data_IF_652686960428
#
_entry.id   IF_652686960428
#
_cell.length_a   1.000
_cell.length_b   1.000
_cell.length_c   1.000
_cell.angle_alpha   90.00
_cell.angle_beta   90.00
_cell.angle_gamma   90.00
#
_symmetry.space_group_name_H-M   'P 1'
#
loop_
_entity.id
_entity.type
_entity.pdbx_description
1 polymer ?
#
# COMPACT_ATOMS: atom_id res chain seq x y z
N UNK A 1 -21.03 -26.90 -1.93
CA UNK A 1 -20.61 -25.96 -1.05
C UNK A 1 -21.88 -25.10 -1.36
N UNK A 2 -22.19 -24.39 -2.24
CA UNK A 2 -24.23 -23.81 -2.27
C UNK A 2 -25.21 -24.48 -1.55
N UNK A 3 -25.36 -26.05 -1.71
CA UNK A 3 -26.37 -26.68 -1.41
C UNK A 3 -26.24 -26.88 0.37
N UNK A 4 -24.66 -27.10 1.07
CA UNK A 4 -24.45 -27.24 2.13
C UNK A 4 -24.83 -26.08 3.09
N UNK A 5 -24.83 -24.84 2.40
CA UNK A 5 -25.09 -23.68 2.36
C UNK A 5 -26.74 -23.25 2.73
N UNK A 6 -27.88 -23.79 2.37
CA UNK A 6 -29.11 -23.71 2.23
C UNK A 6 -29.61 -23.12 1.29
N UNK A 7 -28.44 -22.40 0.61
CA UNK A 7 -29.28 -21.22 -0.92
C UNK A 7 -29.50 -21.48 -1.67
N UNK A 8 -30.58 -21.40 -2.30
CA UNK A 8 -31.55 -21.86 -3.49
C UNK A 8 -31.50 -20.73 -4.32
N UNK A 9 -30.55 -21.52 -5.78
CA UNK A 9 -30.49 -20.26 -6.86
C UNK A 9 -30.99 -21.00 -8.10
N UNK A 10 -31.73 -20.27 -9.09
CA UNK A 10 -32.28 -20.85 -9.87
C UNK A 10 -30.89 -20.94 -10.85
N UNK A 11 -30.23 -19.46 -10.86
CA UNK A 11 -29.20 -19.60 -12.38
C UNK A 11 -27.70 -19.34 -11.20
N UNK A 12 -26.45 -19.76 -11.19
CA UNK A 12 -25.12 -19.35 -11.21
C UNK A 12 -24.35 -19.14 -12.41
N UNK A 13 -24.03 -17.73 -12.31
CA UNK A 13 -23.40 -17.40 -13.82
C UNK A 13 -22.36 -17.24 -12.76
N UNK A 14 -20.40 -17.38 -13.26
CA UNK A 14 -19.53 -16.89 -13.12
C UNK A 14 -19.03 -16.33 -14.04
N UNK A 15 -18.50 -15.07 -13.55
CA UNK A 15 -17.43 -14.33 -14.66
C UNK A 15 -16.37 -14.80 -15.04
N UNK A 16 -15.92 -15.21 -16.11
CA UNK A 16 -15.04 -15.91 -17.34
C UNK A 16 -13.88 -14.84 -16.95
N UNK A 17 -12.61 -15.63 -16.68
CA UNK A 17 -11.19 -14.79 -16.61
C UNK A 17 -11.06 -14.23 -17.85
N UNK A 18 -11.49 -12.90 -18.06
CA UNK A 18 -11.30 -12.21 -19.28
C UNK A 18 -10.76 -11.23 -19.72
N UNK A 19 -9.33 -12.08 -19.68
CA UNK A 19 -8.24 -10.88 -20.88
C UNK A 19 -8.23 -11.15 -22.16
N UNK A 20 -9.24 -11.16 -22.85
CA UNK A 20 -9.24 -10.69 -24.43
C UNK A 20 -7.90 -10.58 -25.10
N UNK A 21 -7.56 -11.44 -25.85
CA UNK A 21 -6.38 -11.10 -26.43
C UNK A 21 -7.08 -9.93 -28.44
N UNK A 22 -6.59 -8.76 -28.12
CA UNK A 22 -6.57 -8.20 -29.54
C UNK A 22 -5.65 -8.57 -30.25
N UNK A 23 -5.93 -9.07 -31.78
CA UNK A 23 -4.42 -9.40 -32.38
C UNK A 23 -4.33 -7.43 -32.91
N UNK A 24 -3.04 -7.07 -33.09
CA UNK A 24 -2.69 -5.82 -33.30
C UNK A 24 -3.06 -5.72 -34.93
N UNK A 25 -3.76 -6.75 -35.79
CA UNK A 25 -3.82 -6.64 -37.26
C UNK A 25 -4.99 -6.57 -37.44
N UNK A 26 -5.47 -4.99 -37.87
CA UNK A 26 -6.73 -4.49 -38.37
C UNK A 26 -6.82 -3.09 -38.91
N UNK A 27 -5.68 -2.44 -40.10
CA UNK A 27 -5.87 -0.85 -40.40
C UNK A 27 -4.56 -1.09 -41.15
N UNK A 28 -3.70 -1.19 -42.50
CA UNK A 28 -3.04 -0.92 -42.91
C UNK A 28 -2.22 -2.37 -43.47
N UNK A 29 -2.93 -2.83 -44.84
CA UNK A 29 -1.83 -3.35 -45.30
C UNK A 29 -0.89 -2.70 -46.06
N UNK A 30 0.37 -2.60 -45.45
CA UNK A 30 1.77 -2.22 -46.01
C UNK A 30 2.85 -2.55 -45.05
N UNK A 31 2.59 -3.48 -44.15
CA UNK A 31 4.04 -3.60 -43.06
C UNK A 31 4.76 -4.39 -43.53
N UNK A 32 6.12 -4.26 -43.71
CA UNK A 32 7.19 -5.28 -44.16
C UNK A 32 7.77 -6.36 -43.31
N UNK A 33 7.99 -7.52 -43.33
CA UNK A 33 8.87 -8.88 -43.35
C UNK A 33 9.81 -8.23 -42.07
N UNK A 34 9.50 -7.83 -40.57
CA UNK A 34 10.04 -7.66 -39.63
C UNK A 34 9.31 -8.69 -38.67
N UNK A 35 9.53 -9.82 -38.95
CA UNK A 35 8.47 -10.93 -38.17
C UNK A 35 9.24 -11.19 -36.82
N UNK A 36 10.12 -10.97 -36.24
CA UNK A 36 10.86 -11.01 -35.08
C UNK A 36 10.71 -10.61 -33.63
N UNK A 37 9.73 -9.43 -33.71
CA UNK A 37 9.26 -8.25 -32.41
C UNK A 37 7.32 -8.46 -32.05
N UNK A 38 6.70 -9.45 -33.29
CA UNK A 38 4.81 -9.12 -33.34
C UNK A 38 4.31 -9.90 -31.96
N UNK A 39 5.31 -10.19 -31.28
CA UNK A 39 4.43 -11.21 -29.59
C UNK A 39 4.32 -10.05 -28.37
N UNK A 40 3.66 -9.12 -28.89
CA UNK A 40 3.31 -8.12 -27.18
C UNK A 40 1.91 -8.13 -27.88
N UNK A 41 1.34 -9.42 -27.48
CA UNK A 41 -0.45 -8.99 -27.67
C UNK A 41 -0.91 -8.22 -26.51
N UNK A 42 -1.80 -7.20 -27.11
CA UNK A 42 -2.39 -6.35 -26.22
C UNK A 42 -3.67 -6.70 -25.82
N UNK A 43 -3.98 -7.30 -24.34
CA UNK A 43 -5.08 -7.82 -24.03
C UNK A 43 -5.59 -6.94 -23.12
N UNK A 44 -7.52 -6.94 -23.73
CA UNK A 44 -8.53 -6.07 -23.17
C UNK A 44 -8.27 -6.80 -21.58
N UNK A 45 -8.50 -6.16 -20.47
CA UNK A 45 -9.09 -6.44 -19.66
C UNK A 45 -10.78 -6.16 -19.41
N UNK A 46 -11.28 -7.20 -19.65
CA UNK A 46 -13.20 -6.81 -19.47
C UNK A 46 -13.20 -6.41 -18.47
N UNK A 47 -13.94 -5.03 -18.01
CA UNK A 47 -13.55 -4.51 -16.79
C UNK A 47 -15.00 -5.43 -16.15
N UNK A 48 -15.72 -5.69 -15.41
CA UNK A 48 -15.76 -6.22 -13.78
C UNK A 48 -17.33 -6.09 -14.59
N UNK A 49 -17.38 -4.77 -14.17
CA UNK A 49 -19.13 -4.35 -14.41
C UNK A 49 -19.70 -4.42 -15.18
N UNK A 50 -19.00 -4.45 -16.52
CA UNK A 50 -18.94 -4.66 -17.90
C UNK A 50 -19.84 -5.78 -18.38
N UNK A 51 -19.16 -6.47 -18.14
CA UNK A 51 -19.43 -7.74 -18.09
C UNK A 51 -21.24 -8.56 -17.25
N UNK A 52 -20.88 -8.02 -16.34
CA UNK A 52 -22.00 -7.86 -15.08
C UNK A 52 -23.55 -7.49 -15.61
N UNK A 53 -23.00 -6.02 -16.65
CA UNK A 53 -24.29 -5.29 -17.08
C UNK A 53 -24.55 -6.19 -18.34
N UNK A 54 -23.71 -6.47 -19.41
CA UNK A 54 -24.23 -7.64 -20.48
C UNK A 54 -24.69 -8.49 -20.30
N UNK A 55 -24.52 -9.49 -19.18
CA UNK A 55 -25.18 -10.45 -19.22
C UNK A 55 -26.30 -10.25 -18.19
N UNK A 56 -26.97 -9.15 -17.56
CA UNK A 56 -28.23 -8.99 -17.34
C UNK A 56 -28.64 -8.41 -17.97
N UNK A 57 -28.52 -7.56 -18.86
CA UNK A 57 -29.07 -7.37 -19.97
C UNK A 57 -29.65 -7.99 -20.66
N UNK A 58 -28.76 -9.43 -21.12
CA UNK A 58 -28.64 -10.26 -22.20
C UNK A 58 -29.60 -11.00 -21.22
N UNK A 59 -29.91 -11.61 -19.96
CA UNK A 59 -31.25 -11.88 -19.21
C UNK A 59 -32.26 -11.13 -19.21
N UNK A 60 -32.42 -9.98 -19.80
CA UNK A 60 -33.46 -9.18 -19.70
C UNK A 60 -34.48 -9.07 -20.92
N UNK A 61 -33.05 -9.38 -22.20
CA UNK A 61 -33.72 -9.55 -23.51
C UNK A 61 -34.24 -10.79 -24.16
N UNK A 62 -33.75 -12.06 -23.32
CA UNK A 62 -34.18 -13.84 -23.18
C UNK A 62 -35.43 -13.56 -22.27
N UNK A 63 -35.61 -13.34 -21.32
CA UNK A 63 -36.93 -13.27 -20.42
C UNK A 63 -37.63 -12.05 -20.27
N UNK A 64 -38.79 -11.37 -21.13
CA UNK A 64 -39.02 -10.44 -20.72
C UNK A 64 -40.15 -10.05 -19.88
N UNK A 65 -40.54 -11.93 -19.39
CA UNK A 65 -41.43 -11.61 -18.39
C UNK A 65 -40.98 -10.72 -16.82
N UNK A 66 -39.58 -10.54 -16.86
CA UNK A 66 -39.12 -10.32 -15.58
C UNK A 66 -39.33 -8.60 -15.93
N UNK A 67 -39.75 -8.36 -14.63
CA UNK A 67 -40.48 -7.17 -14.54
C UNK A 67 -39.83 -6.50 -13.08
N UNK A 68 -38.68 -7.08 -12.31
CA UNK A 68 -38.45 -6.83 -10.82
C UNK A 68 -37.08 -7.15 -11.01
N UNK A 69 -36.14 -6.46 -11.08
CA UNK A 69 -34.74 -6.60 -10.64
C UNK A 69 -34.32 -5.66 -9.64
N UNK A 70 -33.10 -6.39 -8.39
CA UNK A 70 -32.55 -6.53 -7.48
C UNK A 70 -31.15 -6.77 -7.61
N UNK A 71 -29.93 -5.60 -7.31
CA UNK A 71 -28.97 -6.25 -7.16
C UNK A 71 -27.93 -6.14 -5.48
N UNK A 72 -27.42 -6.74 -5.18
CA UNK A 72 -26.87 -7.02 -3.95
C UNK A 72 -25.26 -6.72 -4.88
N UNK A 73 -24.57 -5.22 -4.51
CA UNK A 73 -22.87 -5.35 -4.48
C UNK A 73 -22.23 -4.14 -3.66
N UNK A 74 -21.41 -4.72 -3.03
CA UNK A 74 -20.23 -4.31 -1.83
C UNK A 74 -19.63 -3.24 -2.67
N UNK A 75 -19.42 -2.82 -3.48
CA UNK A 75 -18.46 -2.25 -4.39
C UNK A 75 -19.32 -0.59 -4.58
N UNK A 76 -18.84 0.84 -3.42
CA UNK A 76 -19.55 1.98 -4.28
C UNK A 76 -19.80 2.18 -5.70
N UNK A 77 -18.63 2.33 -6.47
CA UNK A 77 -18.09 2.38 -8.05
C UNK A 77 -18.92 2.05 -8.85
N UNK A 78 -19.66 0.31 -8.21
CA UNK A 78 -20.12 -0.26 -9.28
C UNK A 78 -21.65 -0.24 -8.89
N UNK A 79 -22.05 0.03 -7.40
CA UNK A 79 -23.24 0.51 -7.21
C UNK A 79 -24.12 1.69 -7.88
N UNK A 80 -23.14 2.56 -7.89
CA UNK A 80 -23.31 3.80 -9.07
C UNK A 80 -23.89 3.67 -10.22
N UNK A 81 -22.64 2.95 -11.04
CA UNK A 81 -23.01 2.41 -12.61
C UNK A 81 -24.59 1.46 -12.41
N UNK A 82 -24.59 0.78 -11.73
CA UNK A 82 -25.77 0.04 -11.62
C UNK A 82 -27.04 0.61 -11.44
N UNK A 83 -27.01 1.54 -10.63
CA UNK A 83 -28.61 2.73 -10.33
C UNK A 83 -28.33 3.63 -11.81
N UNK A 84 -27.65 3.76 -12.63
CA UNK A 84 -27.11 4.66 -13.79
C UNK A 84 -28.07 3.23 -14.86
N UNK A 85 -27.78 1.67 -14.96
CA UNK A 85 -27.75 1.43 -15.89
C UNK A 85 -29.47 0.71 -15.37
N UNK A 86 -29.89 0.61 -14.39
CA UNK A 86 -30.98 0.55 -13.62
C UNK A 86 -32.34 1.72 -14.39
N UNK A 87 -32.09 3.02 -14.29
CA UNK A 87 -32.40 3.86 -14.98
C UNK A 87 -32.42 3.71 -16.49
N UNK A 88 -31.61 3.61 -17.40
CA UNK A 88 -31.58 3.26 -18.50
C UNK A 88 -33.08 1.63 -18.75
N UNK A 89 -32.81 0.87 -18.08
CA UNK A 89 -33.83 -0.40 -18.30
C UNK A 89 -35.11 0.16 -18.18
N UNK A 90 -35.14 0.61 -16.95
CA UNK A 90 -36.65 1.47 -16.66
C UNK A 90 -37.03 2.46 -17.37
N UNK A 91 -36.40 3.59 -18.07
CA UNK A 91 -36.44 4.38 -19.25
C UNK A 91 -36.99 3.79 -20.25
N UNK A 92 -36.59 2.20 -21.00
CA UNK A 92 -36.61 1.53 -21.90
C UNK A 92 -37.70 0.47 -21.73
N UNK A 93 -38.37 0.45 -20.77
CA UNK A 93 -39.42 -0.46 -20.27
C UNK A 93 -39.22 -2.36 -20.48
N UNK A 94 -37.63 -2.34 -19.93
CA UNK A 94 -37.36 -3.90 -20.15
C UNK A 94 -37.73 -3.94 -18.62
N UNK A 95 -38.12 -2.99 -17.23
CA UNK A 95 -38.05 -3.72 -16.25
C UNK A 95 -39.18 -2.37 -15.40
N UNK A 96 -39.81 -2.89 -14.70
CA UNK A 96 -41.47 -1.93 -13.68
C UNK A 96 -40.39 -0.96 -12.35
N UNK A 97 -39.32 -2.08 -12.48
CA UNK A 97 -38.95 -1.89 -10.82
C UNK A 97 -37.51 -2.63 -10.86
N UNK A 98 -36.31 -1.26 -10.41
CA UNK A 98 -35.00 -2.20 -10.29
C UNK A 98 -34.86 -1.27 -9.08
N UNK A 99 -34.27 -2.08 -7.87
CA UNK A 99 -33.16 -1.80 -6.95
C UNK A 99 -31.82 -1.98 -6.81
N UNK A 100 -31.00 -0.96 -5.58
CA UNK A 100 -29.39 -1.20 -5.49
C UNK A 100 -29.48 -1.79 -4.72
N UNK A 101 -28.98 -2.84 -3.39
CA UNK A 101 -29.02 -2.65 -2.59
C UNK A 101 -27.40 -2.69 -2.13
N UNK A 102 -26.91 -1.63 -1.51
CA UNK A 102 -25.28 -1.42 -0.69
C UNK A 102 -25.32 -2.59 0.67
N UNK A 103 -24.08 -3.76 0.16
CA UNK A 103 -24.02 -4.40 1.00
C UNK A 103 -22.80 -4.36 1.75
N UNK A 104 -23.08 -3.54 3.13
CA UNK A 104 -22.03 -3.07 3.81
C UNK A 104 -21.54 -4.21 4.39
N UNK A 105 -21.11 -5.84 4.59
CA UNK A 105 -20.74 -6.70 5.51
C UNK A 105 -19.29 -5.81 6.23
N UNK A 106 -20.22 -6.24 7.51
CA UNK A 106 -19.13 -5.86 9.12
C UNK A 106 -18.04 -6.39 8.19
N UNK A 107 -16.27 -6.21 7.86
CA UNK A 107 -15.27 -6.76 7.96
C UNK A 107 -15.52 -7.75 9.19
N UNK A 108 -15.81 -9.33 9.65
CA UNK A 108 -15.20 -9.89 10.47
C UNK A 108 -13.59 -9.74 10.18
N UNK A 109 -12.73 -9.52 10.14
CA UNK A 109 -11.32 -9.61 10.45
C UNK A 109 -11.11 -10.84 10.47
N UNK A 110 -10.23 -11.86 9.72
CA UNK A 110 -9.65 -13.23 10.43
C UNK A 110 -8.35 -12.77 11.20
N UNK A 111 -8.60 -13.91 12.09
CA UNK A 111 -7.31 -13.50 12.96
C UNK A 111 -5.87 -13.28 11.76
N UNK A 112 -5.02 -13.19 12.35
CA UNK A 112 -4.00 -11.98 11.04
C UNK A 112 -3.35 -13.92 10.60
N UNK A 113 -3.53 -14.98 11.68
CA UNK A 113 -2.40 -16.43 11.38
C UNK A 113 -3.16 -16.93 10.28
N UNK A 114 -4.51 -16.94 11.02
CA UNK A 114 -5.15 -17.53 9.71
C UNK A 114 -5.45 -17.24 8.47
N UNK A 115 -5.38 -15.66 8.29
CA UNK A 115 -5.50 -15.07 6.77
C UNK A 115 -3.86 -15.46 6.32
N UNK A 116 -3.15 -15.65 6.87
CA UNK A 116 -1.63 -15.98 6.67
C UNK A 116 -1.81 -17.37 6.11
N UNK A 117 -2.21 -18.37 7.18
CA UNK A 117 -2.10 -19.95 6.78
C UNK A 117 -3.18 -19.71 5.58
N UNK A 118 -4.05 -19.42 5.17
CA UNK A 118 -5.07 -19.16 3.93
C UNK A 118 -4.50 -18.73 2.57
N UNK A 119 -3.70 -17.72 2.76
CA UNK A 119 -2.83 -17.12 1.83
C UNK A 119 -1.42 -18.40 1.12
N UNK A 120 -1.14 -18.92 2.19
CA UNK A 120 0.21 -20.13 1.78
C UNK A 120 -0.61 -20.88 1.64
N UNK A 121 -1.76 -21.42 1.62
CA UNK A 121 -2.37 -22.94 1.06
C UNK A 121 -2.89 -22.28 -0.53
N UNK A 122 -3.64 -20.92 -1.13
CA UNK A 122 -3.73 -20.77 -2.06
C UNK A 122 -2.93 -20.44 -3.01
N UNK A 123 -1.16 -20.23 -2.70
CA UNK A 123 -0.24 -20.24 -3.56
C UNK A 123 0.28 -21.57 -3.27
N UNK A 124 0.19 -22.14 -2.77
CA UNK A 124 0.75 -23.51 -2.70
C UNK A 124 -0.27 -24.26 -3.82
N UNK A 125 -1.35 -24.34 -3.98
CA UNK A 125 -2.33 -24.73 -4.60
C UNK A 125 -2.30 -24.14 -6.18
N UNK A 126 -1.89 -22.83 -6.28
CA UNK A 126 -1.28 -21.99 -7.72
C UNK A 126 -0.11 -23.15 -8.08
N UNK A 127 0.83 -23.11 -7.31
CA UNK A 127 2.03 -23.47 -7.65
C UNK A 127 2.14 -25.37 -7.80
N UNK A 128 1.24 -26.07 -7.47
CA UNK A 128 0.73 -27.24 -7.68
C UNK A 128 0.72 -27.41 -9.36
N UNK A 129 -0.33 -26.02 -9.24
CA UNK A 129 -1.17 -26.09 -10.77
C UNK A 129 0.14 -25.76 -11.89
N UNK A 130 1.13 -24.53 -11.27
CA UNK A 130 2.11 -23.99 -11.96
C UNK A 130 2.66 -25.24 -12.54
N UNK A 131 3.25 -26.25 -11.67
CA UNK A 131 4.49 -27.53 -11.87
C UNK A 131 3.64 -28.74 -12.51
N UNK A 132 2.11 -28.51 -12.69
CA UNK A 132 1.28 -29.12 -13.38
C UNK A 132 1.68 -28.64 -15.10
N UNK A 133 1.15 -27.42 -15.30
CA UNK A 133 1.35 -27.01 -17.26
C UNK A 133 2.80 -26.95 -16.74
N UNK A 134 3.53 -26.95 -15.96
CA UNK A 134 4.97 -27.31 -16.64
C UNK A 134 5.18 -28.19 -17.53
N UNK A 135 4.35 -29.38 -17.23
CA UNK A 135 4.73 -30.56 -17.83
C UNK A 135 3.79 -31.48 -18.64
N UNK A 136 2.96 -30.26 -18.82
CA UNK A 136 2.05 -30.04 -19.94
C UNK A 136 0.78 -30.74 -19.74
N UNK A 137 0.38 -31.05 -18.24
CA UNK A 137 -0.93 -31.17 -17.99
C UNK A 137 -2.02 -30.39 -18.37
N UNK A 138 -3.07 -30.40 -18.12
CA UNK A 138 -4.33 -29.48 -18.11
C UNK A 138 -4.59 -28.54 -17.01
N UNK A 139 -5.45 -27.66 -18.21
CA UNK A 139 -5.10 -26.09 -16.97
C UNK A 139 -6.46 -25.91 -16.24
N UNK A 140 -6.07 -26.51 -14.85
CA UNK A 140 -7.58 -26.13 -13.90
C UNK A 140 -7.54 -24.59 -13.59
N UNK A 141 -9.31 -25.01 -13.49
CA UNK A 141 -9.54 -23.58 -12.82
C UNK A 141 -9.54 -23.82 -11.52
N UNK A 142 -9.28 -23.26 -10.35
CA UNK A 142 -9.76 -22.96 -9.53
C UNK A 142 -11.27 -23.07 -8.60
N UNK A 143 -11.75 -24.40 -8.15
CA UNK A 143 -12.86 -24.45 -8.24
C UNK A 143 -14.02 -25.53 -9.17
N UNK A 144 -13.24 -25.52 -10.67
CA UNK A 144 -14.08 -26.10 -11.75
C UNK A 144 -12.81 -27.20 -12.19
N UNK A 145 -13.73 -28.35 -13.03
CA UNK A 145 -12.69 -29.73 -13.51
C UNK A 145 -11.98 -29.01 -14.47
N UNK A 146 -11.20 -29.69 -15.27
CA UNK A 146 -9.98 -29.31 -16.01
C UNK A 146 -10.93 -28.73 -17.44
N UNK A 147 -10.47 -27.50 -17.21
CA UNK A 147 -11.16 -26.53 -18.47
C UNK A 147 -11.18 -27.22 -19.81
N UNK A 148 -12.50 -27.70 -19.99
CA UNK A 148 -11.86 -28.24 -22.01
C UNK A 148 -11.58 -27.64 -23.01
N UNK A 149 -10.48 -27.40 -23.59
CA UNK A 149 -10.17 -26.49 -24.81
C UNK A 149 -10.99 -25.84 -25.52
N UNK A 150 -12.30 -26.55 -26.07
CA UNK A 150 -13.39 -26.44 -26.43
C UNK A 150 -14.83 -26.39 -26.19
N UNK A 151 -15.66 -25.73 -26.43
CA UNK A 151 -17.29 -25.90 -25.90
C UNK A 151 -17.48 -26.79 -27.13
N UNK A 152 -18.11 -28.09 -27.32
CA UNK A 152 -18.82 -28.73 -28.15
C UNK A 152 -20.34 -28.24 -28.50
N UNK A 153 -20.71 -27.80 -27.70
CA UNK A 153 -22.30 -27.16 -27.78
C UNK A 153 -22.21 -25.85 -28.44
N UNK A 154 -21.13 -25.32 -28.43
CA UNK A 154 -21.03 -24.04 -29.35
C UNK A 154 -20.68 -23.78 -30.69
N UNK A 155 -20.12 -25.40 -31.40
CA UNK A 155 -19.37 -25.37 -32.34
C UNK A 155 -20.10 -25.01 -33.30
N UNK A 156 -21.27 -25.60 -33.75
CA UNK A 156 -22.03 -25.38 -34.63
C UNK A 156 -23.27 -24.24 -34.54
N UNK A 157 -22.93 -23.49 -33.65
CA UNK A 157 -24.24 -22.34 -33.71
C UNK A 157 -23.56 -20.85 -34.17
N UNK A 158 -22.47 -21.05 -34.16
CA UNK A 158 -21.54 -19.54 -35.34
C UNK A 158 -21.39 -18.71 -34.04
N UNK A 159 -21.54 -18.85 -32.77
CA UNK A 159 -21.09 -18.06 -31.30
C UNK A 159 -19.65 -17.88 -31.48
N UNK A 160 -19.27 -16.88 -31.27
CA UNK A 160 -17.70 -16.66 -31.01
C UNK A 160 -17.45 -17.71 -29.76
N UNK A 161 -16.51 -18.96 -29.40
CA UNK A 161 -16.16 -19.34 -28.50
C UNK A 161 -15.04 -18.23 -27.95
N UNK A 162 -15.00 -17.68 -26.92
CA UNK A 162 -13.97 -17.17 -26.02
C UNK A 162 -12.47 -18.14 -25.56
N UNK A 163 -13.19 -19.19 -25.50
CA UNK A 163 -11.70 -19.93 -24.88
C UNK A 163 -10.81 -20.51 -26.16
N UNK A 164 -11.68 -20.66 -27.59
CA UNK A 164 -10.70 -20.87 -29.11
C UNK A 164 -9.45 -19.52 -28.78
N UNK A 165 -9.64 -18.44 -28.21
CA UNK A 165 -8.74 -17.31 -28.41
C UNK A 165 -7.89 -17.52 -26.84
N UNK A 166 -8.45 -18.11 -25.97
CA UNK A 166 -7.81 -18.12 -24.50
C UNK A 166 -6.91 -18.94 -25.01
N UNK A 167 -5.74 -17.67 -24.67
CA UNK A 167 -4.49 -17.89 -24.17
C UNK A 167 -4.26 -17.82 -22.62
N UNK A 168 -3.91 -19.03 -21.87
CA UNK A 168 -4.39 -18.95 -20.40
C UNK A 168 -2.77 -18.00 -19.90
N UNK A 169 -3.04 -17.02 -19.28
CA UNK A 169 -1.46 -16.15 -19.20
C UNK A 169 -0.74 -17.57 -18.14
N UNK A 170 0.95 -17.89 -18.92
CA UNK A 170 1.64 -18.88 -18.47
C UNK A 170 1.67 -18.56 -16.72
N UNK A 171 0.96 -19.40 -15.48
CA UNK A 171 1.29 -18.94 -14.48
C UNK A 171 2.93 -19.04 -14.11
N UNK A 172 3.19 -17.97 -13.41
CA UNK A 172 4.55 -17.97 -12.64
C UNK A 172 4.39 -18.88 -11.26
N UNK A 173 5.27 -19.82 -10.77
CA UNK A 173 5.60 -19.97 -9.41
C UNK A 173 5.51 -18.91 -8.90
N UNK A 174 5.05 -18.49 -7.65
CA UNK A 174 4.50 -17.56 -6.47
C UNK A 174 5.65 -18.24 -5.35
N UNK A 175 6.70 -17.06 -4.82
CA UNK A 175 7.47 -17.49 -4.06
C UNK A 175 6.91 -16.48 -3.12
N UNK A 176 6.39 -16.70 -1.86
CA UNK A 176 6.17 -16.43 -0.57
C UNK A 176 7.11 -16.01 0.23
N UNK A 177 7.57 -14.80 0.40
CA UNK A 177 8.68 -14.60 1.43
C UNK A 177 8.42 -13.07 2.45
N UNK A 178 8.63 -13.14 3.98
CA UNK A 178 8.58 -12.03 4.67
C UNK A 178 9.89 -11.21 4.06
N UNK A 179 9.34 -9.85 3.90
CA UNK A 179 10.08 -8.86 3.58
C UNK A 179 10.26 -7.97 4.23
N UNK A 180 10.85 -7.00 4.68
CA UNK A 180 11.29 -5.89 5.71
C UNK A 180 11.05 -4.97 4.68
N UNK A 181 9.61 -4.43 5.43
CA UNK A 181 8.71 -3.13 5.24
C UNK A 181 9.68 -1.56 5.81
N UNK A 182 10.27 -1.75 6.39
CA UNK A 182 11.01 -1.24 7.51
C UNK A 182 11.96 -1.41 8.74
N UNK A 183 12.66 -1.22 9.16
CA UNK A 183 13.66 -1.00 10.37
C UNK A 183 13.26 0.10 11.12
N UNK A 184 12.87 -0.29 12.38
CA UNK A 184 12.15 1.30 13.42
C UNK A 184 12.68 1.21 14.61
N UNK A 185 11.61 1.96 15.35
CA UNK A 185 11.68 1.65 16.85
C UNK A 185 10.10 0.93 17.34
N UNK A 186 10.19 -0.05 17.52
CA UNK A 186 9.22 -0.92 17.92
C UNK A 186 8.17 -0.29 19.27
N UNK A 187 7.04 -0.27 19.44
CA UNK A 187 6.49 -0.11 21.02
C UNK A 187 5.83 -1.13 21.43
N UNK A 188 6.32 -1.64 22.11
CA UNK A 188 5.30 -2.73 22.93
C UNK A 188 4.01 -2.56 23.52
N UNK A 189 2.92 -3.16 23.73
CA UNK A 189 1.38 -3.45 24.07
C UNK A 189 1.32 -2.06 24.67
N UNK A 190 1.62 -2.34 26.33
CA UNK A 190 1.43 -1.16 27.16
C UNK A 190 1.61 0.14 26.61
N UNK A 191 2.82 0.37 25.87
CA UNK A 191 3.23 1.88 25.13
C UNK A 191 2.49 2.39 23.81
N UNK A 192 1.64 1.53 23.44
CA UNK A 192 0.48 1.44 22.29
C UNK A 192 -0.21 2.01 22.99
N UNK A 193 -1.23 1.27 24.14
CA UNK A 193 -2.28 1.95 24.74
C UNK A 193 -2.04 3.34 25.84
N UNK A 194 -0.59 3.43 26.19
CA UNK A 194 -0.55 4.71 26.29
C UNK A 194 -0.85 5.99 25.30
N UNK A 195 0.31 5.88 24.68
CA UNK A 195 -0.04 6.45 22.78
C UNK A 195 -1.41 6.64 22.53
N UNK A 196 -1.78 5.36 22.13
CA UNK A 196 -3.64 5.22 22.28
C UNK A 196 -4.38 6.12 23.03
N UNK A 197 -4.32 6.32 24.26
CA UNK A 197 -5.05 7.10 25.32
C UNK A 197 -5.04 8.69 25.17
N UNK A 198 -3.58 8.79 24.55
CA UNK A 198 -3.14 10.43 24.29
C UNK A 198 -4.34 10.95 23.06
N UNK A 199 -4.39 10.20 22.36
CA UNK A 199 -5.16 10.10 21.09
C UNK A 199 -7.15 9.97 21.70
N UNK A 200 -7.34 9.45 23.03
CA UNK A 200 -8.28 9.24 23.41
C UNK A 200 -8.86 10.24 24.24
N UNK A 201 -7.73 10.95 25.42
CA UNK A 201 -8.08 11.31 26.25
C UNK A 201 -8.20 13.46 26.04
N UNK A 202 -8.75 13.39 24.66
CA UNK A 202 -8.45 15.19 24.55
C UNK A 202 -9.55 15.63 24.66
N UNK A 203 -10.65 15.32 25.44
CA UNK A 203 -11.58 16.65 26.50
C UNK A 203 -11.66 16.85 27.81
N UNK A 204 -10.03 16.12 28.56
CA UNK A 204 -10.41 15.96 30.35
C UNK A 204 -8.99 16.80 31.00
N UNK A 205 -9.54 17.21 31.88
CA UNK A 205 -8.23 17.98 32.62
C UNK A 205 -7.43 16.70 33.22
N UNK A 206 -5.86 16.60 32.86
CA UNK A 206 -5.25 15.36 32.99
C UNK A 206 -4.79 14.85 31.55
N UNK A 207 -4.98 15.13 30.70
CA UNK A 207 -4.16 14.94 29.11
C UNK A 207 -2.98 15.46 29.67
N UNK A 208 -2.17 14.07 29.73
CA UNK A 208 -0.18 14.26 29.09
C UNK A 208 0.10 15.15 27.71
N UNK A 209 -0.64 14.65 26.59
CA UNK A 209 -0.12 15.26 25.59
C UNK A 209 -1.40 16.06 24.56
N UNK A 210 -1.67 17.60 24.47
CA UNK A 210 -2.30 18.21 24.16
C UNK A 210 -2.49 17.89 22.59
N UNK A 211 -3.99 17.89 22.01
CA UNK A 211 -3.67 18.33 19.98
C UNK A 211 -2.75 19.51 20.07
N UNK A 212 -2.54 19.61 18.44
CA UNK A 212 -2.09 20.61 17.85
C UNK A 212 -3.19 21.50 17.69
N UNK A 213 -2.65 22.89 18.11
CA UNK A 213 -3.59 24.17 18.06
C UNK A 213 -4.65 23.72 16.69
N UNK A 214 -3.98 23.91 15.43
CA UNK A 214 -4.93 23.41 14.70
C UNK A 214 -6.05 22.53 13.87
N UNK A 215 -5.50 21.64 15.05
CA UNK A 215 -6.32 20.43 15.24
C UNK A 215 -8.04 20.31 16.42
N UNK A 216 -7.60 21.29 17.06
CA UNK A 216 -8.62 21.83 18.24
C UNK A 216 -9.62 22.11 17.82
N UNK A 217 -10.94 20.94 18.63
CA UNK A 217 -11.95 21.07 18.58
C UNK A 217 -13.02 20.38 17.32
N UNK A 218 -11.42 19.88 16.30
CA UNK A 218 -12.28 18.97 15.09
C UNK A 218 -12.59 17.77 16.29
N UNK A 219 -13.75 17.26 14.91
CA UNK A 219 -14.23 15.90 15.73
C UNK A 219 -13.36 14.52 15.22
N UNK A 220 -12.51 14.26 15.89
CA UNK A 220 -11.46 13.05 15.66
C UNK A 220 -11.88 11.83 15.69
N UNK A 221 -13.77 11.64 16.05
CA UNK A 221 -14.05 10.20 16.07
C UNK A 221 -13.79 9.62 14.55
N UNK A 222 -14.03 10.59 13.91
CA UNK A 222 -13.74 10.01 12.46
C UNK A 222 -12.02 9.34 11.96
N UNK A 223 -11.32 9.60 12.91
CA UNK A 223 -9.92 9.61 12.83
C UNK A 223 -9.77 8.45 12.61
N UNK A 224 -8.57 7.74 12.18
CA UNK A 224 -7.80 6.38 12.19
C UNK A 224 -6.89 6.54 13.06
N UNK A 225 -6.78 5.47 14.46
CA UNK A 225 -5.78 5.55 15.03
C UNK A 225 -5.03 3.97 14.41
N UNK A 226 -3.21 4.18 13.96
CA UNK A 226 -2.82 3.21 13.93
C UNK A 226 -2.55 2.17 14.88
N UNK A 227 -2.75 1.06 13.89
CA UNK A 227 -3.00 -0.08 14.76
C UNK A 227 -1.48 -0.57 15.78
N UNK A 228 -0.37 0.07 15.46
CA UNK A 228 0.69 -0.17 15.89
C UNK A 228 1.31 1.12 15.84
N UNK A 229 1.87 2.52 16.24
CA UNK A 229 2.70 3.19 16.21
C UNK A 229 4.11 2.57 16.33
N UNK A 230 4.83 3.28 15.92
CA UNK A 230 6.70 3.22 15.77
C UNK A 230 6.90 4.55 15.16
N UNK A 231 8.44 4.72 15.59
CA UNK A 231 9.34 5.29 14.47
C UNK A 231 10.38 4.29 13.59
N UNK A 232 9.72 5.38 12.06
CA UNK A 232 11.05 4.58 11.01
C UNK A 232 11.67 4.65 11.07
N UNK A 233 12.99 4.01 11.21
CA UNK A 233 14.14 4.41 11.00
C UNK A 233 15.34 4.56 9.61
N UNK A 234 14.34 3.53 8.77
CA UNK A 234 14.66 3.48 7.55
C UNK A 234 13.72 2.20 6.66
N UNK A 235 13.43 2.49 5.44
CA UNK A 235 12.67 1.81 4.88
C UNK A 235 13.31 0.45 4.69
N UNK A 236 12.85 -0.64 4.36
CA UNK A 236 13.65 -1.67 4.07
C UNK A 236 14.49 -2.49 5.42
N UNK A 237 15.18 -3.40 5.05
CA UNK A 237 15.99 -3.36 6.38
C UNK A 237 17.32 -2.50 6.31
N UNK A 238 17.75 -2.59 7.77
CA UNK A 238 19.13 -1.94 7.58
C UNK A 238 20.63 -2.26 7.44
N UNK A 239 21.03 -1.90 6.88
CA UNK A 239 22.47 -1.95 6.46
C UNK A 239 23.14 -2.53 8.02
N UNK A 240 24.42 -3.62 8.14
CA UNK A 240 24.91 -3.71 9.25
C UNK A 240 25.39 -2.57 10.02
N UNK A 241 26.42 -1.80 9.23
CA UNK A 241 26.72 -0.87 9.56
C UNK A 241 25.75 0.77 10.02
N UNK A 242 25.00 0.73 9.43
CA UNK A 242 23.73 1.14 10.58
C UNK A 242 22.81 0.55 11.48
N UNK A 243 22.76 -0.17 11.51
CA UNK A 243 22.41 -1.26 12.67
C UNK A 243 23.33 -0.68 14.00
N UNK A 244 24.41 -1.21 13.77
CA UNK A 244 25.33 -0.67 14.65
C UNK A 244 25.55 0.62 15.40
N UNK A 245 25.68 1.48 14.59
CA UNK A 245 25.03 2.96 14.86
C UNK A 245 23.76 3.16 15.83
N UNK A 246 23.05 2.19 15.71
CA UNK A 246 21.58 2.24 16.35
C UNK A 246 21.91 1.21 17.70
N UNK A 247 22.80 0.28 17.67
CA UNK A 247 23.42 -0.31 18.61
C UNK A 247 22.43 -2.02 18.81
N UNK A 248 22.40 -2.34 17.27
CA UNK A 248 21.80 -3.10 16.45
C UNK A 248 20.35 -3.69 16.77
N UNK A 249 19.86 -4.89 16.85
CA UNK A 249 18.70 -5.02 16.48
C UNK A 249 18.24 -5.83 18.26
N UNK A 250 16.84 -5.65 18.47
CA UNK A 250 16.17 -6.16 19.68
C UNK A 250 17.32 -4.94 21.03
N UNK A 251 17.88 -3.87 20.29
CA UNK A 251 18.55 -2.92 21.08
C UNK A 251 17.64 -2.10 21.63
N UNK A 252 17.28 -1.80 22.75
CA UNK A 252 16.31 -1.19 23.67
C UNK A 252 16.60 0.42 23.88
N UNK A 253 15.51 1.28 23.42
CA UNK A 253 15.93 2.67 23.03
C UNK A 253 14.87 3.45 23.72
N UNK A 254 15.63 4.91 24.26
CA UNK A 254 14.76 5.80 24.95
C UNK A 254 14.29 6.68 24.09
N UNK A 255 13.19 6.72 23.70
CA UNK A 255 12.73 7.95 22.87
C UNK A 255 11.35 8.74 23.36
N UNK A 256 12.26 10.24 23.59
CA UNK A 256 11.28 11.47 23.89
C UNK A 256 10.65 12.03 23.36
N UNK A 257 9.26 12.40 23.50
CA UNK A 257 8.42 13.07 22.83
C UNK A 257 8.80 14.48 23.03
N UNK A 258 8.98 15.23 21.76
CA UNK A 258 9.42 17.31 21.49
C UNK A 258 8.49 17.72 21.39
N UNK A 259 7.59 17.25 20.32
CA UNK A 259 6.31 17.92 19.45
C UNK A 259 5.55 17.37 19.41
N UNK A 260 4.35 18.28 19.21
CA UNK A 260 3.27 17.55 18.10
C UNK A 260 2.47 18.74 17.05
N UNK A 261 2.49 17.84 15.82
CA UNK A 261 2.48 18.29 14.55
C UNK A 261 1.45 17.77 14.12
N UNK A 262 1.07 18.35 12.84
CA UNK A 262 -0.28 18.21 12.09
C UNK A 262 0.16 18.06 10.55
N UNK A 263 -0.57 17.92 9.54
CA UNK A 263 -0.59 18.61 8.34
C UNK A 263 -2.05 18.50 7.66
N UNK A 264 -2.16 19.43 7.23
CA UNK A 264 -3.70 19.83 6.48
C UNK A 264 -4.68 19.60 7.16
N UNK A 265 -5.09 19.40 8.63
CA UNK A 265 -6.09 19.32 9.59
C UNK A 265 -6.24 17.57 9.22
N UNK A 266 -5.63 16.64 8.67
CA UNK A 266 -5.76 14.87 8.21
C UNK A 266 -4.87 14.62 9.06
N UNK A 267 -3.77 15.02 9.65
CA UNK A 267 -2.79 13.90 10.33
C UNK A 267 -2.20 14.65 11.55
N UNK A 268 -2.34 13.88 12.39
CA UNK A 268 -1.47 14.03 13.84
C UNK A 268 -0.68 13.44 14.13
N UNK A 269 0.61 13.96 14.18
CA UNK A 269 1.92 13.21 14.76
C UNK A 269 2.79 13.64 15.73
N UNK A 270 3.52 12.95 16.70
CA UNK A 270 4.60 13.62 17.68
C UNK A 270 5.73 13.13 17.02
N UNK A 271 6.59 14.62 17.15
CA UNK A 271 7.98 14.23 17.20
C UNK A 271 8.84 13.89 18.09
N UNK A 272 9.86 13.09 17.63
CA UNK A 272 10.46 12.59 18.61
C UNK A 272 11.58 12.73 18.89
N UNK A 273 12.57 12.28 19.70
CA UNK A 273 13.96 12.47 19.44
C UNK A 273 14.70 11.45 20.47
N UNK A 274 15.86 11.13 20.22
CA UNK A 274 16.44 9.69 21.02
C UNK A 274 17.14 10.58 22.27
N UNK A 275 17.07 10.32 22.95
CA UNK A 275 17.26 10.67 24.98
C UNK A 275 19.22 10.18 24.90
N UNK A 276 20.04 10.56 25.31
CA UNK A 276 21.75 9.77 25.70
C UNK A 276 21.57 9.93 27.64
N UNK A 277 22.04 9.36 27.91
CA UNK A 277 21.85 9.09 29.27
C UNK A 277 22.75 10.45 30.40
N UNK A 278 23.47 11.24 29.50
CA UNK A 278 24.29 12.30 30.25
C UNK A 278 23.10 13.30 30.09
N UNK A 279 22.12 13.28 29.75
CA UNK A 279 21.39 14.42 29.56
C UNK A 279 19.69 14.46 30.42
N UNK A 280 19.99 12.99 31.06
CA UNK A 280 18.65 12.73 32.07
C UNK A 280 18.80 13.80 33.29
N UNK A 281 18.20 15.01 33.03
CA UNK A 281 17.49 16.08 34.07
C UNK A 281 16.54 15.30 35.26
N UNK A 282 16.05 15.68 36.06
CA UNK A 282 15.30 16.23 36.77
C UNK A 282 13.72 16.48 36.30
N UNK A 283 12.77 15.43 36.61
CA UNK A 283 11.49 16.12 36.00
C UNK A 283 11.31 15.33 34.62
N UNK A 284 11.19 13.77 34.77
CA UNK A 284 10.46 12.75 33.63
C UNK A 284 9.79 12.10 33.93
N UNK A 285 8.70 11.40 32.79
CA UNK A 285 7.81 10.19 32.89
C UNK A 285 8.34 9.67 31.91
N UNK A 286 8.85 8.46 32.34
CA UNK A 286 9.39 7.41 31.53
C UNK A 286 8.03 6.15 31.54
N UNK A 287 7.61 5.73 30.76
CA UNK A 287 6.68 4.85 29.75
C UNK A 287 7.08 3.80 29.65
N UNK A 288 7.21 3.04 30.60
CA UNK A 288 7.98 1.71 30.88
C UNK A 288 7.38 0.71 29.32
N UNK A 289 7.80 -0.93 29.22
CA UNK A 289 7.20 -1.73 28.09
C UNK A 289 5.71 -2.50 28.76
N UNK A 290 5.29 -2.36 30.00
CA UNK A 290 4.44 -2.85 30.30
C UNK A 290 3.42 -1.99 30.26
N UNK A 291 3.74 -0.28 30.30
CA UNK A 291 2.57 0.47 30.32
C UNK A 291 3.03 1.62 31.66
N UNK A 292 4.05 1.22 32.37
CA UNK A 292 3.88 1.58 34.01
C UNK A 292 5.35 2.80 33.76
N UNK A 293 4.73 3.96 34.44
CA UNK A 293 4.69 5.23 34.32
C UNK A 293 6.31 5.17 35.45
N UNK A 294 7.50 5.50 34.75
CA UNK A 294 8.17 6.01 36.56
C UNK A 294 8.77 7.41 36.27
N UNK A 295 9.57 7.95 37.07
CA UNK A 295 10.02 9.19 37.27
C UNK A 295 11.46 9.41 37.02
N UNK A 296 12.34 8.11 37.24
CA UNK A 296 13.22 7.69 37.24
C UNK A 296 13.99 6.47 36.67
N UNK A 297 15.32 6.63 36.12
CA UNK A 297 15.79 5.54 35.42
C UNK A 297 15.75 4.15 36.32
N UNK A 298 16.26 4.93 37.78
CA UNK A 298 16.81 3.94 38.51
C UNK A 298 14.81 2.87 38.98
N UNK A 299 14.06 3.48 39.20
CA UNK A 299 12.27 3.40 39.54
C UNK A 299 12.23 2.28 38.24
N UNK A 300 12.32 2.78 37.13
CA UNK A 300 12.49 1.26 35.89
C UNK A 300 13.06 0.57 36.02
N UNK A 301 14.45 0.59 36.35
CA UNK A 301 15.82 -0.59 36.33
C UNK A 301 15.82 -1.49 37.68
N UNK A 302 14.86 -1.04 38.31
CA UNK A 302 14.65 -1.59 39.32
C UNK A 302 13.30 -2.44 39.33
N UNK A 303 12.26 -2.06 38.50
CA UNK A 303 10.70 -2.86 38.40
C UNK A 303 11.12 -3.83 37.22
N UNK A 304 12.54 -3.66 36.51
CA UNK A 304 12.84 -4.88 35.24
C UNK A 304 13.90 -5.98 35.72
N UNK A 305 14.08 -5.04 37.06
CA UNK A 305 15.49 -6.20 37.65
C UNK A 305 14.89 -7.07 38.52
N UNK A 306 13.63 -7.18 38.75
CA UNK A 306 13.53 -8.01 39.76
C UNK A 306 13.20 -9.40 39.39
N UNK A 307 14.28 -10.21 39.97
CA UNK A 307 13.86 -11.75 39.88
C UNK A 307 12.87 -12.69 40.18
N UNK A 308 12.09 -12.13 41.30
CA UNK A 308 11.06 -12.83 41.24
C UNK A 308 9.60 -11.98 40.21
N UNK A 309 9.54 -11.11 39.58
CA UNK A 309 8.58 -10.93 38.51
C UNK A 309 8.56 -11.91 37.56
N UNK A 310 7.45 -11.98 36.87
CA UNK A 310 7.00 -12.65 35.75
C UNK A 310 7.08 -11.44 34.27
N UNK A 311 7.82 -10.60 34.27
CA UNK A 311 8.51 -9.53 33.45
C UNK A 311 9.22 -10.36 32.97
N UNK A 312 9.42 -9.80 31.49
CA UNK A 312 10.80 -10.10 30.71
C UNK A 312 11.80 -9.47 31.51
N UNK A 313 12.97 -10.39 31.61
CA UNK A 313 14.34 -9.02 32.22
C UNK A 313 14.58 -8.38 30.98
N UNK A 314 14.57 -6.94 31.13
CA UNK A 314 14.92 -5.86 30.24
C UNK A 314 16.39 -5.90 31.00
N UNK A 315 17.65 -6.69 29.83
CA UNK A 315 18.97 -7.10 29.98
C UNK A 315 19.16 -5.48 29.71
N UNK A 316 19.09 -4.25 30.40
CA UNK A 316 19.71 -2.90 29.88
C UNK A 316 21.20 -3.54 30.08
N UNK A 317 21.90 -3.77 28.87
CA UNK A 317 23.44 -4.13 28.41
C UNK A 317 24.18 -2.42 29.04
N UNK A 318 24.52 -2.38 30.03
CA UNK A 318 25.74 -1.41 30.48
C UNK A 318 26.79 -0.78 29.35
N UNK A 319 27.00 -1.88 28.63
CA UNK A 319 28.03 -1.62 27.17
C UNK A 319 26.78 -1.59 25.94
N UNK A 320 25.39 -1.71 25.56
CA UNK A 320 25.23 -1.47 24.19
C UNK A 320 24.93 0.51 24.53
N UNK A 321 25.62 1.01 23.96
CA UNK A 321 25.62 1.80 23.87
C UNK A 321 23.49 2.60 23.41
N UNK A 322 22.90 3.12 24.57
CA UNK A 322 22.02 3.29 24.16
C UNK A 322 21.37 4.22 23.35
N UNK A 323 20.93 3.24 22.34
CA UNK A 323 20.94 3.76 20.98
C UNK A 323 20.33 5.72 20.78
N UNK A 324 21.46 5.89 19.61
CA UNK A 324 21.18 7.04 19.41
C UNK A 324 19.46 6.69 17.74
N UNK A 325 18.42 7.54 18.55
CA UNK A 325 17.15 7.63 17.62
C UNK A 325 18.41 8.52 16.03
N UNK A 326 18.50 7.78 15.56
CA UNK A 326 19.12 8.34 13.98
C UNK A 326 18.44 8.14 12.83
N UNK A 327 17.91 9.14 12.04
CA UNK A 327 17.31 8.56 10.59
C UNK A 327 18.54 8.10 9.61
N UNK A 328 18.67 7.14 9.02
CA UNK A 328 19.82 7.15 7.73
C UNK A 328 19.59 8.09 6.98
N UNK A 329 18.20 8.84 6.49
CA UNK A 329 17.96 9.82 5.55
C UNK A 329 17.55 10.98 6.61
N UNK A 330 18.11 12.23 6.08
CA UNK A 330 17.64 13.55 6.92
C UNK A 330 16.25 13.55 6.72
N UNK A 331 15.61 14.10 7.78
CA UNK A 331 14.17 13.84 8.53
C UNK A 331 13.92 14.17 9.70
N UNK A 332 12.63 14.36 10.17
CA UNK A 332 12.56 14.27 11.50
C UNK A 332 11.92 12.88 11.75
N UNK A 333 12.09 12.20 13.43
CA UNK A 333 11.62 11.07 13.27
C UNK A 333 10.29 11.42 13.84
N UNK A 334 9.71 10.60 13.71
CA UNK A 334 8.09 10.83 14.29
C UNK A 334 7.06 9.70 14.41
N UNK A 335 6.08 10.09 15.17
CA UNK A 335 5.23 8.34 15.62
C UNK A 335 3.70 9.32 15.24
N UNK A 336 2.87 8.45 13.97
CA UNK A 336 1.78 8.88 13.51
C UNK A 336 0.66 8.41 14.37
N UNK A 337 0.09 9.62 15.60
CA UNK A 337 -1.31 8.89 16.27
C UNK A 337 -2.55 8.62 15.34
N UNK A 338 -3.19 9.79 14.85
CA UNK A 338 -3.96 9.62 14.17
C UNK A 338 -4.45 10.11 12.62
N UNK A 339 -4.91 9.79 11.83
CA UNK A 339 -5.20 10.29 10.80
C UNK A 339 -6.67 9.88 10.03
N UNK A 340 -7.16 11.25 9.22
CA UNK A 340 -8.81 11.41 8.55
C UNK A 340 -8.23 10.54 7.01
N UNK A 341 -8.64 9.39 7.18
CA UNK A 341 -8.63 8.51 5.84
C UNK A 341 -9.62 9.12 4.55
N UNK A 342 -10.88 9.58 4.81
CA UNK A 342 -11.53 10.13 3.91
C UNK A 342 -11.57 11.09 3.43
N UNK A 343 -10.41 12.17 4.15
CA UNK A 343 -9.88 13.72 3.22
C UNK A 343 -8.43 12.86 2.25
N UNK A 344 -8.12 11.53 2.48
CA UNK A 344 -6.73 11.04 1.50
C UNK A 344 -5.69 10.75 2.75
N UNK A 345 -5.83 11.69 3.95
CA UNK A 345 -4.58 11.17 5.16
C UNK A 345 -3.84 9.69 5.19
N UNK A 346 -2.93 9.57 5.19
CA UNK A 346 -2.33 7.91 5.26
C UNK A 346 -1.20 8.55 6.47
N UNK A 347 -0.97 7.62 7.15
CA UNK A 347 0.30 7.75 8.63
C UNK A 347 1.83 8.05 7.60
N UNK A 348 1.84 7.41 6.47
CA UNK A 348 3.26 7.97 6.12
C UNK A 348 3.28 9.57 5.66
N UNK A 349 2.35 10.03 5.29
CA UNK A 349 2.88 11.18 4.97
C UNK A 349 2.93 12.67 6.41
N UNK A 350 2.80 11.64 7.70
CA UNK A 350 3.49 12.91 8.87
C UNK A 350 4.74 12.52 8.47
N UNK A 351 5.71 12.32 7.55
CA UNK A 351 7.42 12.73 7.27
C UNK A 351 6.90 14.20 6.45
N UNK A 352 6.12 14.65 6.34
CA UNK A 352 5.83 16.19 5.32
C UNK A 352 5.43 17.47 6.15
N UNK A 353 5.17 16.83 7.90
CA UNK A 353 4.77 17.71 9.25
C UNK A 353 6.08 19.03 8.93
N UNK A 354 6.11 19.70 8.59
CA UNK A 354 6.77 21.53 8.80
C UNK A 354 7.07 21.95 10.24
N UNK A 355 5.77 22.19 10.80
CA UNK A 355 5.37 23.00 11.86
C UNK A 355 5.08 21.90 12.98
N UNK A 356 5.61 21.82 13.61
CA UNK A 356 5.99 21.26 15.07
C UNK A 356 5.93 22.40 16.24
N UNK A 357 4.57 22.33 16.96
CA UNK A 357 4.47 22.71 18.46
C UNK A 357 4.92 21.92 19.40
N UNK A 358 5.73 22.49 20.31
CA UNK A 358 6.84 21.97 21.66
C UNK A 358 5.75 21.31 22.51
N UNK A 359 5.98 20.45 22.97
CA UNK A 359 5.20 19.85 23.62
C UNK A 359 5.24 20.42 25.60
N UNK A 360 6.07 21.20 25.30
CA UNK A 360 6.03 22.35 26.34
C UNK A 360 5.66 23.38 26.16
N UNK A 361 5.37 23.91 25.61
CA UNK A 361 4.43 24.91 25.19
C UNK A 361 3.22 24.66 25.34
N UNK A 362 2.50 23.41 25.29
CA UNK A 362 1.36 22.75 25.52
C UNK A 362 0.95 22.22 27.33
N UNK A 363 2.08 23.27 27.79
CA UNK A 363 1.72 23.31 29.46
C UNK A 363 2.27 21.80 30.06
N UNK A 364 2.85 20.62 29.46
CA UNK A 364 3.87 19.77 30.05
C UNK A 364 5.15 20.36 30.77
N UNK A 365 4.88 20.33 31.61
CA UNK A 365 5.87 20.21 32.65
C UNK A 365 7.52 19.12 32.54
N UNK A 366 7.01 18.04 32.36
CA UNK A 366 7.56 16.96 32.49
C UNK A 366 8.24 16.22 31.17
N UNK A 367 9.35 16.00 30.83
CA UNK A 367 9.43 15.20 29.52
C UNK A 367 8.84 13.80 29.61
N UNK A 368 7.79 13.33 28.52
CA UNK A 368 7.74 11.88 28.62
C UNK A 368 8.58 11.51 27.80
N UNK A 369 9.17 9.80 28.27
CA UNK A 369 10.30 9.45 27.37
C UNK A 369 9.46 7.80 27.19
N UNK A 370 9.68 7.57 25.94
CA UNK A 370 8.85 5.76 25.84
C UNK A 370 10.43 5.25 25.86
N UNK A 371 10.34 3.66 26.16
CA UNK A 371 10.51 2.63 26.04
C UNK A 371 10.33 2.38 24.46
N UNK A 372 11.34 2.22 23.65
CA UNK A 372 11.06 1.16 22.51
C UNK A 372 12.25 0.70 22.53
N UNK A 373 12.23 -1.00 21.26
CA UNK A 373 13.02 -1.88 20.59
C UNK A 373 13.39 -1.44 18.88
N UNK A 374 14.61 -1.62 19.03
CA UNK A 374 14.71 -1.58 17.78
C UNK A 374 14.34 -3.21 16.64
N UNK A 375 13.67 -2.54 16.19
CA UNK A 375 12.91 -4.39 15.18
C UNK A 375 12.98 -3.70 13.77
N UNK A 376 12.10 -5.03 13.03
CA UNK A 376 11.81 -4.32 11.49
C UNK A 376 10.62 -5.18 11.66
N UNK A 377 9.74 -4.38 10.81
CA UNK A 377 8.36 -4.76 10.63
C UNK A 377 8.29 -5.64 9.24
N UNK A 378 8.06 -6.82 9.38
CA UNK A 378 8.00 -7.85 8.74
C UNK A 378 6.99 -7.96 7.49
N UNK A 379 6.63 -7.91 6.75
CA UNK A 379 5.23 -8.14 5.68
C UNK A 379 5.31 -9.61 5.02
N UNK A 380 4.31 -10.25 5.04
CA UNK A 380 4.20 -11.52 4.39
C UNK A 380 3.77 -11.23 2.50
N UNK A 381 4.49 -11.49 1.81
CA UNK A 381 4.59 -10.65 0.70
C UNK A 381 5.09 -11.93 -0.69
N UNK A 382 4.44 -11.72 -1.77
CA UNK A 382 5.04 -11.98 -2.93
C UNK A 382 6.38 -11.26 -3.69
N UNK A 383 7.38 -12.70 -3.15
CA UNK A 383 8.68 -12.24 -3.70
C UNK A 383 8.29 -12.38 -5.25
N UNK A 384 8.65 -11.54 -5.72
CA UNK A 384 8.23 -11.58 -7.31
C UNK A 384 9.98 -11.73 -7.63
N UNK A 385 10.69 -12.82 -7.80
CA UNK A 385 11.59 -13.42 -8.52
C UNK A 385 11.77 -12.33 -9.54
N UNK A 386 13.01 -12.01 -9.91
CA UNK A 386 13.40 -10.79 -10.86
C UNK A 386 12.45 -11.29 -12.34
N UNK A 387 11.23 -10.49 -12.42
CA UNK A 387 10.35 -11.14 -13.85
C UNK A 387 11.63 -10.33 -15.10
N UNK A 388 12.80 -11.58 -15.31
CA UNK A 388 13.81 -11.24 -16.17
C UNK A 388 13.91 -10.79 -17.55
N UNK A 389 12.14 -10.72 -17.76
CA UNK A 389 11.77 -9.97 -18.73
C UNK A 389 11.46 -8.64 -18.77
N UNK A 390 10.67 -8.53 -17.88
CA UNK A 390 10.16 -7.28 -17.46
C UNK A 390 11.14 -6.39 -16.65
N UNK A 391 11.93 -6.81 -15.67
CA UNK A 391 13.37 -6.51 -14.59
C UNK A 391 14.53 -6.26 -15.40
N UNK A 392 14.44 -6.12 -16.81
CA UNK A 392 15.59 -6.19 -17.82
C UNK A 392 14.92 -5.28 -18.32
N UNK A 393 14.09 -4.47 -17.74
CA UNK A 393 14.03 -2.85 -18.27
C UNK A 393 15.30 -2.26 -17.48
N UNK A 394 16.01 -1.75 -18.01
CA UNK A 394 17.15 -1.61 -17.02
C UNK A 394 16.39 -0.49 -15.74
N UNK A 395 16.05 -0.20 -14.77
CA UNK A 395 15.69 1.01 -13.87
C UNK A 395 16.74 2.12 -14.01
N UNK A 396 16.28 3.13 -15.14
CA UNK A 396 16.91 4.41 -14.87
C UNK A 396 17.26 4.89 -13.80
N UNK A 397 18.22 4.63 -13.79
CA UNK A 397 19.65 4.57 -12.76
C UNK A 397 19.26 7.23 -12.70
N UNK A 398 18.95 7.53 -13.07
CA UNK A 398 19.07 9.22 -13.36
C UNK A 398 17.14 9.07 -13.32
N UNK A 399 16.86 10.47 -12.46
CA UNK A 399 15.40 10.90 -12.05
C UNK A 399 15.35 12.26 -13.36
N UNK A 400 15.34 11.73 -14.78
CA UNK A 400 15.28 12.81 -15.84
C UNK A 400 13.98 13.75 -15.04
N UNK A 401 12.90 13.37 -14.55
CA UNK A 401 11.63 14.14 -14.09
C UNK A 401 11.90 15.21 -12.91
N UNK A 402 12.82 14.41 -12.44
CA UNK A 402 12.99 15.31 -11.31
C UNK A 402 14.70 16.91 -11.72
N UNK A 403 15.30 16.29 -12.61
CA UNK A 403 15.91 17.42 -13.24
C UNK A 403 15.14 18.16 -14.03
N UNK A 404 14.16 18.03 -14.50
CA UNK A 404 13.35 19.21 -15.60
C UNK A 404 12.70 20.15 -14.50
N UNK A 405 12.17 19.02 -13.14
CA UNK A 405 11.60 20.21 -12.00
C UNK A 405 12.16 21.05 -11.69
N UNK A 406 13.84 20.74 -11.31
CA UNK A 406 14.20 21.61 -10.39
C UNK A 406 14.78 22.44 -11.47
N UNK A 407 15.05 22.39 -12.68
CA UNK A 407 15.34 23.27 -13.70
C UNK A 407 14.43 24.61 -13.88
N UNK A 408 13.41 23.95 -13.72
CA UNK A 408 12.08 24.81 -14.41
C UNK A 408 12.00 25.97 -12.84
N UNK A 409 11.70 25.10 -12.34
CA UNK A 409 11.99 25.82 -10.80
C UNK A 409 13.33 26.97 -10.99
N UNK A 410 14.14 26.78 -11.21
CA UNK A 410 15.19 27.48 -11.51
C UNK A 410 15.39 29.01 -12.26
N UNK A 411 14.78 28.48 -12.89
CA UNK A 411 13.81 29.55 -14.36
C UNK A 411 12.48 29.57 -14.19
N UNK A 412 11.63 29.86 -13.07
CA UNK A 412 10.26 30.36 -12.73
C UNK A 412 9.16 29.65 -14.01
N UNK A 413 9.41 28.69 -14.56
CA UNK A 413 8.94 27.98 -15.82
C UNK A 413 7.87 27.43 -15.43
N UNK A 414 6.22 27.68 -15.26
CA UNK A 414 5.20 27.29 -15.29
C UNK A 414 5.16 25.70 -15.74
N UNK A 415 5.35 24.70 -15.27
CA UNK A 415 5.29 23.47 -16.46
C UNK A 415 4.36 22.62 -15.38
N UNK A 416 3.53 22.20 -16.85
CA UNK A 416 2.10 21.69 -16.87
C UNK A 416 2.43 20.12 -16.87
N UNK A 417 1.11 19.09 -16.05
CA UNK A 417 1.61 17.65 -16.70
C UNK A 417 1.85 16.93 -18.35
N UNK A 418 1.03 17.38 -18.99
CA UNK A 418 0.88 17.53 -20.50
C UNK A 418 2.11 17.71 -20.64
N UNK A 419 3.04 19.11 -20.30
CA UNK A 419 4.40 19.95 -21.25
C UNK A 419 5.30 19.07 -20.83
N UNK A 420 5.42 18.70 -19.47
CA UNK A 420 6.31 17.34 -18.61
C UNK A 420 6.25 15.86 -19.39
N UNK A 421 5.18 15.61 -19.85
CA UNK A 421 4.95 14.24 -20.46
C UNK A 421 6.15 14.65 -21.80
N UNK A 422 5.16 15.74 -22.79
CA UNK A 422 6.31 15.94 -23.79
C UNK A 422 7.74 16.20 -23.96
N UNK A 423 7.87 17.07 -22.97
CA UNK A 423 9.57 17.09 -22.75
C UNK A 423 10.45 15.91 -22.60
N UNK A 424 9.86 15.05 -21.44
CA UNK A 424 10.61 13.62 -21.38
C UNK A 424 10.36 12.84 -22.31
N UNK A 425 9.32 12.62 -23.01
CA UNK A 425 9.28 12.02 -24.56
C UNK A 425 10.64 12.68 -25.43
N UNK A 426 11.06 14.33 -25.28
CA UNK A 426 11.87 14.90 -26.52
C UNK A 426 13.02 13.99 -25.94
N UNK A 427 13.21 14.23 -24.65
CA UNK A 427 14.98 14.16 -23.91
C UNK A 427 14.53 12.40 -23.78
N UNK A 428 14.04 11.65 -23.96
CA UNK A 428 14.11 9.69 -23.83
C UNK A 428 14.58 9.63 -25.74
N UNK A 429 14.03 10.50 -27.03
CA UNK A 429 14.21 10.32 -28.09
C UNK A 429 15.51 10.74 -28.19
N UNK A 430 16.13 11.45 -28.06
CA UNK A 430 17.16 12.31 -27.95
C UNK A 430 18.31 11.78 -27.71
N UNK A 431 18.07 11.11 -26.02
CA UNK A 431 19.37 10.31 -25.12
C UNK A 431 19.28 8.65 -26.32
N UNK A 432 18.06 8.52 -26.79
CA UNK A 432 18.56 7.15 -27.71
C UNK A 432 18.91 7.28 -28.95
N UNK A 433 18.79 8.90 -29.20
CA UNK A 433 19.32 9.47 -30.59
C UNK A 433 20.93 9.27 -30.47
N UNK A 434 21.44 10.06 -29.37
CA UNK A 434 22.77 10.09 -28.89
C UNK A 434 23.14 9.37 -28.17
N UNK A 435 22.67 7.52 -28.38
CA UNK A 435 22.83 6.49 -27.80
C UNK A 435 23.54 6.71 -25.91
N UNK A 436 22.50 7.70 -25.18
CA UNK A 436 23.23 8.17 -24.18
C UNK A 436 22.14 7.25 -23.07
N UNK A 437 22.73 6.15 -22.70
CA UNK A 437 22.24 5.35 -21.52
C UNK A 437 21.58 6.12 -20.49
N UNK A 438 20.35 5.64 -19.45
CA UNK A 438 20.24 5.96 -18.56
C UNK A 438 21.03 5.59 -17.17
N UNK A 439 22.13 6.04 -17.18
CA UNK A 439 22.54 5.33 -15.94
C UNK A 439 23.47 6.45 -15.05
N UNK A 440 23.93 6.94 -13.94
CA UNK A 440 24.73 7.38 -13.20
C UNK A 440 25.77 8.05 -14.05
N UNK A 441 26.66 7.18 -14.74
CA UNK A 441 27.77 7.40 -15.13
C UNK A 441 27.27 8.71 -16.91
N UNK A 442 26.22 8.72 -16.51
CA UNK A 442 26.05 9.51 -17.64
C UNK A 442 25.36 10.87 -17.40
N UNK A 443 25.43 11.48 -16.12
CA UNK A 443 24.03 12.02 -15.07
C UNK A 443 24.43 13.60 -15.66
N UNK A 444 25.61 14.21 -16.24
CA UNK A 444 25.85 15.23 -16.85
C UNK A 444 25.74 15.45 -18.06
N UNK A 445 25.79 14.33 -18.82
CA UNK A 445 25.20 14.30 -20.69
C UNK A 445 23.84 14.37 -20.61
N UNK A 446 22.96 13.80 -19.50
CA UNK A 446 21.62 13.81 -19.29
C UNK A 446 21.23 15.43 -18.84
N UNK A 447 21.94 15.67 -17.70
CA UNK A 447 21.47 17.07 -17.54
C UNK A 447 21.79 18.30 -18.50
N UNK A 448 23.01 18.07 -19.18
CA UNK A 448 22.78 19.28 -20.32
C UNK A 448 21.68 18.94 -21.65
N UNK A 449 21.64 17.56 -22.10
CA UNK A 449 20.13 17.36 -22.77
C UNK A 449 18.95 17.77 -22.43
N UNK A 450 18.73 17.82 -20.50
CA UNK A 450 17.64 18.18 -20.25
C UNK A 450 17.28 19.91 -20.33
N UNK A 451 18.15 20.19 -19.81
CA UNK A 451 18.39 21.52 -19.78
C UNK A 451 18.53 22.81 -20.73
N UNK A 452 19.08 21.79 -22.17
CA UNK A 452 18.59 22.36 -23.28
C UNK A 452 17.40 22.22 -24.41
N UNK A 453 16.68 21.11 -23.53
CA UNK A 453 14.82 20.95 -24.06
C UNK A 453 14.27 21.62 -23.66
N UNK A 454 14.49 22.05 -21.96
CA UNK A 454 13.18 22.89 -21.38
C UNK A 454 13.51 24.49 -21.66
N UNK A 455 14.77 24.77 -22.00
CA UNK A 455 15.01 26.50 -22.10
C UNK A 455 14.62 26.36 -24.00
N UNK A 456 14.78 25.47 -24.83
CA UNK A 456 13.93 25.52 -25.75
C UNK A 456 12.73 25.51 -26.19
N UNK A 457 12.12 24.64 -24.64
CA UNK A 457 10.66 24.21 -24.95
C UNK A 457 9.83 25.89 -24.33
N UNK A 458 10.68 26.72 -23.79
CA UNK A 458 9.75 28.08 -23.08
C UNK A 458 10.59 28.87 -23.78
N UNK A 459 11.23 28.92 -24.72
CA UNK A 459 11.71 30.13 -25.88
C UNK A 459 10.53 30.03 -26.61
#
# INVERSE_FOLDING_TARGET
MIQAKGLDFDLIATKPTTAVWINPKGTGSNASKNKARANDGCYLKIHTFSFKHDFLYSVLLEYPSIQYMKVWDDRIGQIIKFREAGKEWLEKKLLQTFEVQEVNMPHQFMAPEREIELVMAMVDIHNQQVAIEAKGGSFMVSGAAPMPPTRPELQDLGIWDPYETYIPQKRVRMDMAHVVQYTGILFSEGVQLFLKNIVQSGQGSGVLVQRPSAIRGQDISKWEVPHEMHVILCLGAAQPDFLDTIGGMGANVFVELVAVGELEGKIWALKVQGVDESTVEEDMLIVGPNGDIHTSFESLTSSYNDPSGETPNLTFDSKAQRSRVVLRKEGTPYITLAYDRFQGGRSSAAGKITQWESIRETGLSKRIILVGTIGEKRLLGLKTRDLGRLATVPRAEVSIPMILKQRASEKDYPMQGRQLGQMLKGIENEMKRLSIANKNANIEAITILTHATIDEFFK
#
